data_IF_469351548409
#
_entry.id   IF_469351548409
#
_cell.length_a   1.000
_cell.length_b   1.000
_cell.length_c   1.000
_cell.angle_alpha   90.00
_cell.angle_beta   90.00
_cell.angle_gamma   90.00
#
_symmetry.space_group_name_H-M   'P 1'
#
loop_
_entity.id
_entity.type
_entity.pdbx_description
1 polymer ?
#
# COMPACT_ATOMS: atom_id res chain seq x y z
N UNK A 1 -6.35 -13.98 8.48
CA UNK A 1 -5.65 -13.74 9.56
C UNK A 1 -6.63 -13.09 10.37
N UNK A 2 -7.16 -13.90 11.61
CA UNK A 2 -8.29 -13.39 12.29
C UNK A 2 -7.36 -12.67 13.21
N UNK A 3 -8.15 -11.70 13.78
CA UNK A 3 -7.43 -10.24 15.37
C UNK A 3 -6.91 -11.34 16.32
N UNK A 4 -7.94 -12.40 16.68
CA UNK A 4 -7.64 -13.53 17.89
C UNK A 4 -6.19 -13.92 17.74
N UNK A 5 -6.09 -14.27 16.32
CA UNK A 5 -4.72 -14.90 16.02
C UNK A 5 -3.19 -14.17 16.05
N UNK A 6 -3.62 -12.49 15.42
CA UNK A 6 -2.21 -11.64 15.94
C UNK A 6 -2.39 -11.29 17.01
N UNK A 7 -3.48 -11.13 18.31
CA UNK A 7 -3.11 -10.64 19.55
C UNK A 7 -2.70 -11.80 20.03
N UNK A 8 -3.01 -12.85 19.88
CA UNK A 8 -2.28 -14.21 20.29
C UNK A 8 -0.93 -14.57 20.09
N UNK A 9 -0.45 -13.60 19.36
CA UNK A 9 1.06 -14.02 18.82
C UNK A 9 2.41 -14.05 19.48
N UNK A 10 3.38 -14.73 19.55
CA UNK A 10 4.11 -14.70 20.87
C UNK A 10 4.37 -13.84 20.66
N UNK A 11 5.32 -13.22 19.57
CA UNK A 11 6.53 -12.03 20.00
C UNK A 11 5.12 -10.75 20.31
N UNK A 12 4.13 -10.73 19.93
CA UNK A 12 3.17 -9.49 20.63
C UNK A 12 3.14 -9.71 21.74
N UNK A 13 2.92 -11.09 22.75
CA UNK A 13 2.95 -11.49 24.44
C UNK A 13 4.01 -11.03 24.55
N UNK A 14 5.11 -11.59 24.30
CA UNK A 14 6.74 -11.07 24.76
C UNK A 14 6.78 -9.20 25.04
N UNK A 15 6.38 -8.56 23.86
CA UNK A 15 6.57 -7.54 23.94
C UNK A 15 6.10 -6.51 24.83
N UNK A 16 4.66 -7.23 25.20
CA UNK A 16 3.73 -6.94 26.26
C UNK A 16 4.49 -6.84 27.59
N UNK A 17 4.43 -8.50 28.08
CA UNK A 17 5.55 -8.32 28.85
C UNK A 17 6.76 -8.36 29.58
N UNK A 18 7.76 -7.52 28.44
CA UNK A 18 8.67 -6.99 28.31
C UNK A 18 8.20 -5.71 28.98
N UNK A 19 7.48 -4.48 28.42
CA UNK A 19 7.02 -3.57 28.20
C UNK A 19 5.95 -3.51 30.42
N UNK A 20 5.31 -4.33 30.39
CA UNK A 20 4.45 -4.75 32.03
C UNK A 20 5.81 -4.88 33.09
N UNK A 21 7.02 -5.64 32.67
CA UNK A 21 8.84 -5.79 33.81
C UNK A 21 9.08 -4.59 33.90
N UNK A 22 9.53 -3.67 32.74
CA UNK A 22 9.64 -2.51 32.09
C UNK A 22 9.51 -1.63 33.12
N UNK A 23 7.91 -1.19 33.16
CA UNK A 23 7.70 -0.10 33.36
C UNK A 23 6.45 -0.62 34.85
N UNK A 24 6.79 -0.67 35.68
CA UNK A 24 6.36 -1.02 37.06
C UNK A 24 5.59 0.03 37.71
N UNK A 25 4.85 -0.44 39.05
CA UNK A 25 3.92 0.52 39.97
C UNK A 25 5.41 2.02 40.10
N UNK A 26 6.07 0.99 40.50
CA UNK A 26 7.78 1.85 41.38
C UNK A 26 8.31 2.96 39.93
N UNK A 27 8.25 2.73 38.97
CA UNK A 27 8.71 2.76 37.67
C UNK A 27 7.88 2.87 36.90
N UNK A 28 6.67 4.18 36.96
CA UNK A 28 5.78 4.09 36.15
C UNK A 28 6.07 5.01 34.42
N UNK A 29 5.44 4.26 33.84
CA UNK A 29 5.50 5.19 32.40
C UNK A 29 5.31 6.32 32.32
N UNK A 30 5.80 7.31 32.03
CA UNK A 30 5.26 8.68 31.79
C UNK A 30 5.74 9.05 30.72
N UNK A 31 4.75 9.65 29.73
CA UNK A 31 4.48 9.96 28.55
C UNK A 31 3.87 11.80 28.80
N UNK A 32 3.17 11.60 29.20
CA UNK A 32 2.08 13.27 29.19
C UNK A 32 1.82 13.14 30.81
N UNK A 33 2.04 14.60 30.43
CA UNK A 33 1.18 15.37 31.88
C UNK A 33 -0.55 15.99 32.13
N UNK A 34 -0.98 15.30 30.91
CA UNK A 34 -2.57 15.66 30.31
C UNK A 34 -2.97 13.46 30.69
N UNK A 35 -3.84 13.54 31.89
CA UNK A 35 -4.96 12.26 32.48
C UNK A 35 -5.57 12.37 32.53
N UNK A 36 -6.62 11.62 32.29
CA UNK A 36 -8.12 11.59 33.09
C UNK A 36 -8.34 10.73 34.21
N UNK A 37 -9.34 10.43 34.97
CA UNK A 37 -9.74 10.04 36.13
C UNK A 37 -8.95 8.41 36.60
N UNK A 38 -9.14 7.84 35.00
CA UNK A 38 -8.89 6.09 34.73
C UNK A 38 -7.13 6.51 34.66
N UNK A 39 -6.34 7.23 34.99
CA UNK A 39 -4.98 7.77 34.62
C UNK A 39 -5.01 6.58 33.18
N UNK A 40 -5.21 7.03 32.03
CA UNK A 40 -4.98 7.24 30.96
C UNK A 40 -4.02 8.23 30.62
N UNK A 41 -2.60 8.32 29.86
CA UNK A 41 -2.10 9.44 29.44
C UNK A 41 -2.79 9.94 28.20
N UNK A 42 -2.70 10.96 27.59
CA UNK A 42 -3.05 11.43 26.21
C UNK A 42 -1.93 12.56 25.80
N UNK A 43 -1.98 11.66 24.47
CA UNK A 43 -0.59 12.33 23.99
C UNK A 43 -1.54 12.85 22.27
N UNK A 44 -0.55 13.26 21.28
CA UNK A 44 -1.14 13.61 19.65
C UNK A 44 -0.66 12.78 19.04
N UNK A 45 -1.01 11.83 17.98
CA UNK A 45 -0.61 10.84 17.64
C UNK A 45 -0.40 11.33 15.61
N UNK A 46 1.00 10.98 15.28
CA UNK A 46 1.59 11.48 13.81
C UNK A 46 1.53 10.38 13.49
N UNK A 47 0.71 9.68 12.25
CA UNK A 47 1.05 9.16 11.84
C UNK A 47 1.83 8.72 10.41
N UNK A 48 3.08 8.39 10.15
CA UNK A 48 3.31 8.67 8.53
C UNK A 48 3.03 7.57 8.25
N UNK A 49 2.64 7.78 6.80
CA UNK A 49 2.66 6.14 6.06
C UNK A 49 3.84 5.56 5.29
N UNK A 50 3.69 4.78 4.92
CA UNK A 50 4.70 3.81 4.41
C UNK A 50 4.56 2.57 3.33
N UNK A 51 3.43 2.63 3.13
CA UNK A 51 2.52 1.46 2.15
C UNK A 51 2.14 0.55 2.48
N UNK A 52 2.35 -0.86 2.35
CA UNK A 52 1.21 -2.08 2.54
C UNK A 52 1.24 -2.44 3.76
N UNK A 53 2.38 -1.67 4.33
CA UNK A 53 2.71 -2.19 6.25
C UNK A 53 1.78 -1.18 7.01
N UNK A 54 0.64 -0.31 6.75
CA UNK A 54 -0.68 0.02 7.67
C UNK A 54 -1.05 -0.44 8.28
N UNK A 55 -1.01 -2.10 8.51
CA UNK A 55 -1.12 -2.87 9.71
C UNK A 55 -0.30 -3.04 10.79
N UNK A 56 0.66 -2.48 10.35
CA UNK A 56 1.97 -2.64 11.55
C UNK A 56 1.50 -0.74 12.11
N UNK A 57 1.06 -0.25 11.68
CA UNK A 57 0.49 0.98 12.44
C UNK A 57 -0.62 1.17 13.10
N UNK A 58 -1.57 -0.21 13.13
CA UNK A 58 -2.54 -0.40 13.92
C UNK A 58 -2.20 -1.40 15.28
N UNK A 59 -0.92 -2.24 15.03
CA UNK A 59 -0.42 -3.18 16.01
C UNK A 59 0.34 -2.11 17.34
N UNK A 60 0.98 -0.65 16.33
CA UNK A 60 1.81 -0.01 17.64
C UNK A 60 0.52 0.99 18.19
N UNK A 61 -0.20 1.48 17.84
CA UNK A 61 -1.85 1.73 18.53
C UNK A 61 -1.99 0.74 19.37
N UNK A 62 -2.06 -0.25 19.08
CA UNK A 62 -2.65 -1.26 20.36
C UNK A 62 -1.62 -1.28 21.22
N UNK A 63 -0.38 -1.36 21.14
CA UNK A 63 0.76 -1.34 22.18
C UNK A 63 0.42 -0.19 23.01
N UNK A 64 0.39 0.86 22.45
CA UNK A 64 0.05 2.11 23.35
C UNK A 64 -1.30 2.13 23.81
N UNK A 65 -2.62 1.58 23.30
CA UNK A 65 -4.00 1.70 24.25
C UNK A 65 -3.24 0.86 25.51
N UNK A 66 -2.47 -0.34 25.33
CA UNK A 66 -2.25 -1.41 26.56
C UNK A 66 -1.72 -0.53 26.96
N UNK A 67 -0.49 0.14 27.23
CA UNK A 67 -0.16 0.54 28.21
C UNK A 67 -0.49 2.37 28.58
N UNK A 68 -1.70 2.37 28.42
CA UNK A 68 -2.04 3.15 28.97
C UNK A 68 -2.70 4.39 28.29
N UNK A 69 -1.92 4.67 27.30
CA UNK A 69 -1.90 6.18 26.43
C UNK A 69 -3.33 5.97 25.25
N UNK A 70 -3.88 7.41 25.03
CA UNK A 70 -4.78 7.71 24.46
C UNK A 70 -4.70 9.16 23.34
N UNK A 71 -5.66 9.11 22.74
CA UNK A 71 -4.76 10.23 21.20
C UNK A 71 -5.86 11.25 21.62
N UNK A 72 -6.07 12.35 21.67
CA UNK A 72 -6.65 14.01 21.49
C UNK A 72 -6.48 14.40 20.10
N UNK A 73 -4.92 14.27 19.33
CA UNK A 73 -5.54 14.74 18.38
C UNK A 73 -4.34 13.84 17.54
N UNK A 74 -4.85 13.68 16.12
CA UNK A 74 -4.78 12.48 15.41
C UNK A 74 -4.42 13.19 13.87
N UNK A 75 -3.18 12.86 13.31
CA UNK A 75 -2.62 13.01 12.11
C UNK A 75 -2.27 11.79 11.07
N UNK A 76 -2.36 11.74 10.13
CA UNK A 76 -2.13 10.45 9.13
C UNK A 76 -1.67 10.80 7.60
N UNK A 77 -1.04 10.45 6.86
CA UNK A 77 -0.54 10.62 5.44
C UNK A 77 -0.80 8.51 5.06
N UNK A 78 -0.77 9.33 4.13
CA UNK A 78 -1.07 8.01 2.82
C UNK A 78 -1.73 6.61 4.02
N UNK A 79 -1.04 5.58 4.02
CA UNK A 79 -1.53 4.46 4.79
C UNK A 79 -1.87 4.40 5.99
N UNK A 80 -0.80 5.76 6.28
CA UNK A 80 -1.03 5.99 8.37
C UNK A 80 -2.73 6.98 8.38
N UNK A 81 -2.93 7.41 6.99
CA UNK A 81 -4.27 8.38 7.11
C UNK A 81 -6.33 7.21 7.45
N UNK A 82 -5.21 6.04 6.98
CA UNK A 82 -6.53 5.22 7.29
C UNK A 82 -6.53 4.85 8.49
N UNK A 83 -5.21 4.43 9.06
CA UNK A 83 -5.73 4.25 10.78
C UNK A 83 -5.84 5.21 11.41
N UNK A 84 -5.60 6.68 11.27
CA UNK A 84 -5.94 7.87 12.11
C UNK A 84 -7.55 8.30 11.66
N UNK A 85 -8.21 7.82 10.67
CA UNK A 85 -9.23 7.97 10.15
C UNK A 85 -10.30 7.12 10.86
N UNK A 86 -9.96 5.94 11.06
CA UNK A 86 -10.80 5.08 12.06
C UNK A 86 -10.53 4.92 13.39
N UNK A 87 -9.63 4.91 13.77
CA UNK A 87 -9.50 5.72 14.90
C UNK A 87 -9.92 7.04 15.44
N UNK A 88 -10.01 7.85 14.84
CA UNK A 88 -10.69 9.12 15.04
C UNK A 88 -12.52 8.85 15.27
N UNK A 89 -13.03 7.79 14.11
CA UNK A 89 -14.72 7.77 14.03
C UNK A 89 -15.17 6.77 15.37
N UNK A 90 -14.09 5.85 15.42
CA UNK A 90 -14.44 4.70 16.54
C UNK A 90 -14.51 5.30 17.71
N UNK A 91 -15.83 5.23 18.39
CA UNK A 91 -15.61 5.03 19.84
C UNK A 91 -15.29 6.69 20.94
N UNK A 92 -15.79 6.82 21.56
CA UNK A 92 -14.98 7.79 22.47
C UNK A 92 -13.97 7.97 22.46
N UNK A 93 -13.05 9.24 22.62
CA UNK A 93 -11.33 9.08 22.89
C UNK A 93 -10.83 8.52 23.62
N UNK A 94 -11.73 8.20 25.55
CA UNK A 94 -10.80 7.82 26.29
C UNK A 94 -11.02 5.95 26.02
N UNK A 95 -11.92 5.59 25.32
CA UNK A 95 -11.67 3.92 26.00
C UNK A 95 -10.53 3.45 24.17
N UNK A 96 -9.97 2.32 24.59
CA UNK A 96 -9.40 1.63 23.55
C UNK A 96 -10.52 1.54 22.44
N UNK A 97 -9.56 2.03 21.24
CA UNK A 97 -10.40 1.50 20.12
C UNK A 97 -9.38 0.74 18.82
N UNK A 98 -8.17 0.45 19.15
CA UNK A 98 -6.96 -0.40 18.36
C UNK A 98 -7.28 -1.81 18.12
N UNK A 99 -8.40 -2.04 18.67
CA UNK A 99 -8.87 -3.53 18.50
C UNK A 99 -9.42 -3.69 17.49
N UNK A 100 -10.47 -2.72 17.33
CA UNK A 100 -11.97 -2.25 16.26
C UNK A 100 -11.29 -2.48 15.62
N UNK A 101 -10.13 -0.82 15.23
CA UNK A 101 -9.78 -0.31 14.06
C UNK A 101 -8.73 -2.15 13.45
N UNK A 102 -8.43 -2.67 14.09
CA UNK A 102 -7.35 -3.81 13.89
C UNK A 102 -8.36 -4.45 13.12
N UNK A 103 -9.03 -4.84 13.63
CA UNK A 103 -10.41 -6.01 12.75
C UNK A 103 -11.08 -5.65 11.74
N UNK A 104 -11.43 -3.79 11.63
CA UNK A 104 -12.04 -3.55 10.25
C UNK A 104 -10.33 -3.59 9.16
N UNK A 105 -9.67 -3.14 9.55
CA UNK A 105 -8.03 -3.46 8.57
C UNK A 105 -7.63 -5.16 8.08
N UNK A 106 -7.66 -5.69 9.39
CA UNK A 106 -7.41 -7.22 8.58
C UNK A 106 -8.20 -8.13 8.42
N UNK A 107 -9.53 -7.25 8.24
CA UNK A 107 -11.12 -8.08 7.26
C UNK A 107 -10.66 -6.86 5.82
N UNK A 108 -9.91 -6.35 6.03
CA UNK A 108 -9.92 -5.82 4.60
C UNK A 108 -9.27 -6.36 3.32
N UNK A 109 -8.87 -6.75 2.36
CA UNK A 109 -8.43 -7.49 1.33
C UNK A 109 -7.68 -5.97 0.50
N UNK A 110 -6.83 -5.99 0.82
CA UNK A 110 -5.79 -4.70 0.23
C UNK A 110 -5.88 -4.83 -1.34
N UNK A 111 -6.15 -5.90 -2.18
CA UNK A 111 -6.03 -5.93 -3.42
C UNK A 111 -7.24 -5.73 -3.54
N UNK A 112 -8.69 -5.97 -3.01
CA UNK A 112 -9.85 -5.36 -3.94
C UNK A 112 -9.76 -3.62 -3.69
N UNK A 113 -8.62 -3.24 -3.26
CA UNK A 113 -8.84 -1.84 -3.49
C UNK A 113 -8.14 -1.07 -4.61
N UNK A 114 -7.39 -2.10 -5.56
CA UNK A 114 -6.96 -2.12 -7.20
C UNK A 114 -8.18 -2.29 -7.80
N UNK A 115 -9.30 -1.61 -8.03
CA UNK A 115 -10.61 -1.61 -8.54
C UNK A 115 -10.48 -1.67 -9.87
N UNK A 116 -8.85 -1.49 -10.73
CA UNK A 116 -8.57 -1.08 -12.16
C UNK A 116 -9.03 -2.07 -12.69
N UNK A 117 -8.84 -1.74 -14.60
CA UNK A 117 -8.91 -2.93 -15.76
C UNK A 117 -8.23 -4.25 -15.01
N UNK A 118 -8.90 -5.19 -15.67
CA UNK A 118 -8.68 -6.55 -15.63
C UNK A 118 -6.71 -6.85 -15.78
N UNK A 119 -6.23 -6.57 -16.11
CA UNK A 119 -5.13 -6.18 -17.34
C UNK A 119 -4.12 -5.54 -16.03
N UNK A 120 -4.34 -4.40 -15.73
CA UNK A 120 -4.37 -3.44 -15.07
C UNK A 120 -3.85 -3.91 -13.30
N UNK A 121 -4.93 -4.48 -13.27
CA UNK A 121 -4.97 -5.76 -11.62
C UNK A 121 -3.82 -6.56 -11.76
N UNK A 122 -3.98 -7.15 -12.95
CA UNK A 122 -2.87 -8.46 -13.35
C UNK A 122 -1.27 -8.26 -13.19
N UNK A 123 -1.24 -6.85 -13.96
CA UNK A 123 -0.33 -6.22 -13.70
C UNK A 123 0.67 -5.93 -12.42
N UNK A 124 -0.61 -5.73 -12.09
CA UNK A 124 -0.07 -4.42 -10.40
C UNK A 124 -0.19 -5.63 -9.65
N UNK A 125 -0.74 -7.26 -9.54
CA UNK A 125 -1.01 -7.97 -8.51
C UNK A 125 0.53 -8.46 -9.06
N UNK A 126 0.77 -9.15 -10.27
CA UNK A 126 2.24 -9.63 -10.90
C UNK A 126 3.26 -8.91 -10.32
N UNK A 127 3.73 -7.57 -10.25
CA UNK A 127 4.60 -6.53 -9.70
C UNK A 127 4.90 -6.62 -8.52
N UNK A 128 3.52 -6.80 -7.80
CA UNK A 128 3.81 -6.75 -5.68
C UNK A 128 3.77 -7.91 -5.62
N UNK A 129 3.16 -9.28 -6.27
CA UNK A 129 3.70 -10.69 -5.73
C UNK A 129 4.94 -11.06 -5.89
N UNK A 130 5.87 -10.86 -7.11
CA UNK A 130 6.79 -11.03 -7.18
C UNK A 130 7.77 -9.53 -7.52
N UNK A 131 8.94 -10.15 -6.40
CA UNK A 131 9.98 -9.29 -6.15
C UNK A 131 11.01 -9.01 -6.98
N UNK A 132 11.11 -10.18 -8.10
CA UNK A 132 11.95 -10.23 -9.66
C UNK A 132 11.45 -9.94 -10.54
N UNK A 133 10.40 -9.30 -10.45
CA UNK A 133 9.22 -8.90 -11.33
C UNK A 133 10.14 -7.52 -11.92
N UNK A 134 10.48 -6.60 -11.65
CA UNK A 134 11.05 -5.05 -12.21
C UNK A 134 12.65 -6.11 -12.78
N UNK A 135 13.33 -7.11 -12.09
CA UNK A 135 14.20 -7.57 -12.64
C UNK A 135 14.42 -8.27 -13.88
N UNK A 136 13.57 -9.42 -13.98
CA UNK A 136 13.06 -9.81 -14.97
C UNK A 136 12.55 -9.05 -16.16
N UNK A 137 11.80 -8.07 -16.27
CA UNK A 137 11.11 -7.05 -16.67
C UNK A 137 12.35 -6.51 -17.72
N UNK A 138 13.43 -5.88 -16.89
CA UNK A 138 14.23 -5.44 -17.33
C UNK A 138 15.09 -6.21 -18.39
N UNK A 139 15.76 -7.57 -17.63
CA UNK A 139 16.15 -8.49 -18.62
C UNK A 139 15.41 -9.27 -19.75
N UNK A 140 14.35 -8.93 -20.14
CA UNK A 140 13.99 -8.99 -21.04
C UNK A 140 13.78 -8.49 -22.04
N UNK A 141 13.57 -6.82 -21.81
CA UNK A 141 14.01 -5.55 -22.18
C UNK A 141 15.10 -5.64 -23.13
N UNK A 142 16.28 -6.11 -22.80
CA UNK A 142 17.82 -5.79 -22.84
C UNK A 142 17.79 -6.89 -23.68
N UNK A 143 17.22 -8.31 -23.37
CA UNK A 143 17.19 -8.97 -24.60
C UNK A 143 16.90 -9.02 -26.19
N UNK A 144 15.64 -8.11 -25.90
CA UNK A 144 14.97 -7.91 -27.10
C UNK A 144 16.19 -6.77 -27.53
N UNK A 145 16.33 -6.12 -27.02
CA UNK A 145 17.13 -4.91 -27.40
C UNK A 145 18.62 -5.86 -28.77
N UNK A 146 19.29 -6.57 -27.63
CA UNK A 146 20.58 -7.59 -28.29
C UNK A 146 20.27 -7.91 -29.10
N UNK A 147 19.05 -8.77 -29.39
CA UNK A 147 18.65 -9.87 -30.50
C UNK A 147 17.97 -8.76 -31.69
N UNK A 148 17.39 -7.48 -31.76
CA UNK A 148 17.42 -6.74 -32.73
C UNK A 148 18.80 -6.46 -32.94
N UNK A 149 19.76 -5.85 -32.04
CA UNK A 149 20.96 -5.40 -32.37
C UNK A 149 21.83 -6.25 -33.29
N UNK A 150 21.56 -7.97 -33.19
CA UNK A 150 22.24 -9.18 -33.43
C UNK A 150 22.02 -9.38 -35.29
N UNK A 151 20.38 -9.02 -35.39
CA UNK A 151 19.40 -9.37 -36.50
C UNK A 151 19.94 -8.00 -37.25
N UNK A 152 19.92 -7.06 -37.04
CA UNK A 152 20.26 -5.76 -38.02
C UNK A 152 21.72 -5.61 -38.15
N UNK A 153 22.92 -6.28 -37.69
CA UNK A 153 24.35 -6.59 -37.27
C UNK A 153 24.46 -7.87 -38.98
N UNK A 154 23.36 -8.95 -38.77
CA UNK A 154 23.30 -9.98 -39.46
C UNK A 154 22.25 -9.56 -40.94
N UNK A 155 22.11 -8.86 -41.15
CA UNK A 155 21.14 -8.42 -42.22
C UNK A 155 21.98 -7.43 -43.39
N UNK A 156 23.02 -6.31 -42.37
CA UNK A 156 24.63 -6.40 -43.31
C UNK A 156 25.59 -7.11 -43.69
N UNK A 157 25.49 -7.94 -43.20
CA UNK A 157 26.81 -8.91 -43.91
C UNK A 157 26.39 -9.65 -44.55
N UNK A 158 24.72 -10.77 -44.36
CA UNK A 158 24.59 -11.07 -45.35
C UNK A 158 24.03 -10.71 -46.39
N UNK A 159 23.44 -9.36 -46.34
CA UNK A 159 23.05 -8.96 -47.87
C UNK A 159 24.41 -8.80 -48.75
N UNK A 160 25.40 -8.00 -47.53
CA UNK A 160 26.69 -8.13 -48.42
C UNK A 160 27.59 -9.28 -48.89
N UNK A 161 27.60 -10.09 -48.52
CA UNK A 161 27.55 -11.39 -49.12
C UNK A 161 26.76 -12.03 -50.40
N UNK A 162 25.75 -11.47 -50.51
CA UNK A 162 24.68 -12.05 -51.43
C UNK A 162 25.24 -12.27 -52.05
N UNK A 163 26.11 -12.04 -53.42
CA UNK A 163 26.74 -12.28 -53.94
C UNK A 163 27.50 -13.56 -54.63
N UNK A 164 27.85 -13.64 -53.20
CA UNK A 164 29.03 -15.31 -53.20
C UNK A 164 28.35 -16.35 -53.52
N UNK A 165 27.28 -16.86 -52.88
CA UNK A 165 26.75 -17.75 -53.57
C UNK A 165 25.50 -17.32 -53.59
N UNK A 166 24.80 -18.26 -53.85
CA UNK A 166 22.89 -18.48 -54.50
C UNK A 166 23.06 -19.24 -52.57
N UNK A 167 23.35 -19.56 -51.89
CA UNK A 167 22.89 -20.00 -50.44
C UNK A 167 23.03 -18.65 -49.91
N UNK A 168 23.99 -18.06 -50.15
CA UNK A 168 24.06 -16.79 -48.92
C UNK A 168 22.82 -16.08 -49.47
N UNK A 169 22.48 -15.83 -50.84
CA UNK A 169 21.24 -15.04 -51.21
C UNK A 169 20.02 -15.34 -50.09
N UNK A 170 19.63 -16.89 -50.09
CA UNK A 170 18.34 -17.48 -49.41
C UNK A 170 18.28 -16.97 -47.88
N UNK A 171 19.71 -17.45 -47.45
CA UNK A 171 20.05 -16.76 -46.19
C UNK A 171 19.41 -15.17 -46.15
N UNK A 172 20.33 -14.34 -47.09
CA UNK A 172 20.04 -12.56 -46.92
C UNK A 172 18.59 -12.60 -46.75
N UNK A 173 17.63 -12.92 -47.47
CA UNK A 173 16.47 -13.09 -47.50
C UNK A 173 15.55 -13.70 -46.28
N UNK A 174 16.00 -14.84 -45.88
CA UNK A 174 15.55 -15.24 -44.50
C UNK A 174 15.99 -14.45 -43.09
N UNK A 175 17.09 -13.60 -42.85
CA UNK A 175 17.24 -12.89 -41.76
C UNK A 175 16.51 -11.47 -41.95
N UNK A 176 16.15 -10.90 -43.64
CA UNK A 176 15.54 -9.47 -43.66
C UNK A 176 13.91 -10.23 -42.98
N UNK A 177 13.41 -10.92 -43.34
CA UNK A 177 12.12 -11.74 -43.24
C UNK A 177 12.12 -11.57 -41.51
N UNK A 178 13.34 -12.29 -40.88
CA UNK A 178 13.01 -12.20 -39.48
C UNK A 178 12.94 -10.90 -38.76
N UNK A 179 13.87 -9.89 -39.31
CA UNK A 179 13.91 -8.47 -38.84
C UNK A 179 12.43 -7.81 -38.96
N UNK A 180 11.67 -8.40 -40.21
CA UNK A 180 10.77 -7.68 -40.75
C UNK A 180 9.09 -7.76 -39.35
N UNK A 181 9.37 -9.57 -39.45
CA UNK A 181 8.14 -9.83 -38.32
C UNK A 181 8.60 -9.13 -36.84
N UNK A 182 9.85 -8.89 -36.53
CA UNK A 182 10.44 -8.70 -35.01
C UNK A 182 9.85 -7.10 -35.19
N UNK A 183 10.44 -6.65 -35.73
CA UNK A 183 9.92 -4.92 -36.11
C UNK A 183 8.18 -4.69 -35.98
N UNK A 184 7.58 -5.87 -36.22
CA UNK A 184 6.17 -5.66 -36.58
C UNK A 184 5.81 -5.96 -35.58
N UNK A 185 6.18 -6.82 -34.76
CA UNK A 185 5.74 -7.34 -33.21
C UNK A 185 6.12 -6.39 -32.05
N UNK A 186 7.20 -5.48 -32.35
CA UNK A 186 7.48 -4.44 -31.21
C UNK A 186 6.63 -3.16 -31.86
N UNK A 187 6.53 -2.90 -33.37
CA UNK A 187 5.17 -1.58 -32.98
C UNK A 187 3.90 -2.28 -32.98
N UNK A 188 3.63 -3.42 -32.89
CA UNK A 188 2.09 -3.85 -32.42
C UNK A 188 2.31 -3.73 -30.71
N UNK A 189 3.20 -4.09 -29.89
CA UNK A 189 3.54 -3.92 -28.85
C UNK A 189 3.78 -2.60 -28.51
N UNK A 190 4.26 -1.34 -29.16
CA UNK A 190 4.40 -0.13 -28.63
C UNK A 190 3.07 0.69 -28.95
N UNK A 191 2.39 0.29 -29.89
CA UNK A 191 1.03 0.50 -30.46
C UNK A 191 0.03 -0.02 -29.00
N UNK A 192 -0.08 -0.84 -28.56
CA UNK A 192 -0.65 -1.14 -27.66
C UNK A 192 -0.61 -0.23 -26.12
N UNK A 193 1.14 -0.65 -25.83
CA UNK A 193 1.83 0.55 -24.92
C UNK A 193 0.70 2.16 -25.07
N UNK A 194 0.85 2.90 -25.89
CA UNK A 194 0.72 3.35 -26.53
C UNK A 194 -0.87 3.95 -26.25
N UNK A 195 -1.21 3.14 -26.49
CA UNK A 195 -3.10 3.12 -26.38
C UNK A 195 -3.31 3.12 -25.15
N UNK A 196 -2.62 2.40 -24.30
CA UNK A 196 -3.10 1.86 -22.86
C UNK A 196 -2.87 3.15 -22.22
N UNK A 197 -1.04 3.55 -22.25
CA UNK A 197 -0.75 5.05 -21.56
C UNK A 197 -1.83 6.16 -22.06
N UNK A 198 -2.38 6.78 -23.36
CA UNK A 198 -3.38 7.38 -23.26
C UNK A 198 -4.84 7.36 -22.79
N UNK A 199 -5.14 5.91 -22.63
CA UNK A 199 -6.49 5.63 -21.83
C UNK A 199 -6.38 5.82 -20.71
N UNK A 200 -4.85 5.64 -19.87
CA UNK A 200 -4.48 5.75 -18.57
C UNK A 200 -4.46 7.28 -17.82
N UNK A 201 -3.73 8.27 -19.04
CA UNK A 201 -3.70 9.53 -18.59
C UNK A 201 -4.56 10.35 -18.95
N UNK A 202 -5.89 9.79 -19.64
CA UNK A 202 -7.37 10.43 -20.35
C UNK A 202 -8.24 9.95 -19.36
N UNK A 203 -8.23 8.71 -17.98
CA UNK A 203 -8.94 8.46 -17.59
C UNK A 203 -8.72 9.26 -16.32
N UNK A 204 -9.47 10.50 -15.76
CA UNK A 204 -9.32 11.24 -14.55
C UNK A 204 -8.85 10.74 -13.21
N UNK A 205 -9.20 9.31 -13.26
CA UNK A 205 -8.94 8.66 -12.14
C UNK A 205 -7.35 7.61 -12.11
N UNK A 206 -7.00 7.77 -12.80
CA UNK A 206 -5.73 7.11 -12.97
C UNK A 206 -6.50 5.45 -13.52
N UNK A 207 -5.51 4.21 -12.94
CA UNK A 207 -5.15 2.85 -13.12
C UNK A 207 -6.29 2.41 -12.45
N UNK A 208 -6.92 2.78 -10.87
CA UNK A 208 -7.96 2.64 -10.33
C UNK A 208 -8.97 3.42 -10.15
N UNK A 209 -10.11 3.13 -9.98
CA UNK A 209 -11.47 3.96 -9.79
C UNK A 209 -11.50 4.59 -8.50
N UNK A 210 -10.84 3.97 -7.47
CA UNK A 210 -11.00 4.08 -6.00
C UNK A 210 -12.22 3.81 -5.32
N UNK A 211 -13.43 3.13 -6.08
CA UNK A 211 -15.13 3.30 -5.82
C UNK A 211 -14.83 2.39 -4.43
N UNK A 212 -14.41 1.25 -4.73
CA UNK A 212 -14.04 0.07 -3.62
C UNK A 212 -13.12 0.73 -2.10
N UNK A 213 -12.43 1.46 -2.31
CA UNK A 213 -11.83 2.35 -0.81
C UNK A 213 -12.67 3.06 -0.42
N UNK A 214 -13.26 3.61 -1.46
CA UNK A 214 -14.47 5.03 -1.05
C UNK A 214 -15.61 4.38 -0.34
N UNK A 215 -16.37 3.08 -0.90
CA UNK A 215 -17.29 2.77 -0.16
C UNK A 215 -16.66 2.40 1.28
N UNK A 216 -15.78 1.49 1.09
CA UNK A 216 -15.33 0.84 2.42
C UNK A 216 -15.04 1.77 3.66
N UNK A 217 -14.54 2.81 3.47
CA UNK A 217 -14.50 3.71 3.85
C UNK A 217 -15.77 4.56 4.25
N UNK A 218 -16.35 4.70 3.69
CA UNK A 218 -17.73 5.29 4.35
C UNK A 218 -18.81 4.41 4.71
N UNK A 219 -18.82 3.08 4.93
CA UNK A 219 -19.35 2.14 5.17
C UNK A 219 -18.97 2.21 6.76
N UNK A 220 -17.38 2.27 7.04
CA UNK A 220 -16.81 2.51 8.63
C UNK A 220 -17.29 3.60 9.20
N UNK A 221 -17.39 4.71 8.08
CA UNK A 221 -17.37 5.96 8.72
C UNK A 221 -18.91 5.80 9.14
N UNK A 222 -19.83 5.50 8.58
CA UNK A 222 -21.83 5.27 8.21
C UNK A 222 -21.46 4.26 9.89
N UNK A 223 -21.11 3.05 10.04
CA UNK A 223 -21.04 2.40 11.18
C UNK A 223 -20.48 2.83 12.40
N UNK A 224 -19.93 3.84 12.46
CA UNK A 224 -19.64 4.55 13.96
C UNK A 224 -20.11 6.05 13.83
N UNK A 225 -21.37 6.64 13.04
CA UNK A 225 -22.41 7.40 12.90
C UNK A 225 -21.82 8.76 12.43
N UNK A 226 -20.69 8.25 11.66
CA UNK A 226 -20.48 9.62 10.56
C UNK A 226 -20.94 9.99 9.59
N UNK A 227 -21.53 10.66 8.68
CA UNK A 227 -21.99 10.65 7.48
C UNK A 227 -21.27 11.99 6.77
N UNK A 228 -21.57 13.07 7.63
CA UNK A 228 -21.37 14.07 6.95
C UNK A 228 -19.79 14.91 7.39
N UNK A 229 -19.60 15.57 6.90
CA UNK A 229 -17.87 16.22 7.14
C UNK A 229 -18.45 16.84 9.12
N UNK A 230 -19.71 17.47 9.06
CA UNK A 230 -19.88 17.99 10.20
C UNK A 230 -19.57 17.15 11.74
N UNK A 231 -20.12 15.74 11.38
CA UNK A 231 -19.85 14.55 11.87
C UNK A 231 -18.71 13.73 12.28
N UNK A 232 -18.04 14.35 11.52
CA UNK A 232 -16.30 14.16 11.70
C UNK A 232 -16.16 15.51 12.28
N UNK A 233 -15.98 15.94 11.95
CA UNK A 233 -15.49 17.40 13.07
C UNK A 233 -15.86 16.97 14.41
N UNK A 234 -17.34 17.15 14.92
CA UNK A 234 -17.53 16.40 16.22
C UNK A 234 -17.37 15.65 16.87
N UNK A 235 -16.40 14.46 15.63
CA UNK A 235 -15.64 13.64 16.88
C UNK A 235 -14.62 13.80 16.61
N UNK A 236 -13.73 14.32 16.04
CA UNK A 236 -12.86 14.78 16.29
C UNK A 236 -12.30 15.90 17.30
N UNK A 237 -13.07 16.73 17.30
CA UNK A 237 -13.05 17.96 18.43
C UNK A 237 -13.89 17.56 19.69
N UNK A 238 -14.39 15.94 19.99
CA UNK A 238 -15.49 15.59 21.09
C UNK A 238 -14.41 15.71 22.58
N UNK A 239 -14.72 16.47 23.35
CA UNK A 239 -14.49 16.65 24.88
C UNK A 239 -14.07 15.40 25.26
N UNK A 240 -12.90 15.61 26.44
CA UNK A 240 -12.29 14.48 27.07
C UNK A 240 -12.87 14.55 28.38
N UNK A 241 -14.12 14.66 29.10
CA UNK A 241 -14.31 14.81 30.21
C UNK A 241 -13.20 13.84 31.21
N UNK A 242 -13.18 14.78 32.22
CA UNK A 242 -11.93 14.23 33.29
C UNK A 242 -10.60 14.79 33.56
N UNK A 243 -11.05 15.46 32.01
CA UNK A 243 -8.97 15.64 31.79
C UNK A 243 -8.77 16.98 32.75
N UNK A 244 -7.38 16.47 33.33
CA UNK A 244 -6.53 16.83 34.35
C UNK A 244 -5.13 17.05 34.24
N UNK A 245 -4.26 17.93 34.56
CA UNK A 245 -2.58 18.07 34.98
C UNK A 245 -2.08 17.07 35.90
N UNK A 246 -1.27 16.18 35.76
CA UNK A 246 -0.31 14.95 36.48
C UNK A 246 -0.32 15.87 38.01
N UNK A 247 0.06 17.34 38.35
CA UNK A 247 0.44 18.11 38.91
C UNK A 247 -1.19 18.43 39.58
N UNK A 248 -1.95 18.41 39.67
CA UNK A 248 -3.48 19.33 39.47
C UNK A 248 -4.36 18.02 40.26
#
# INVERSE_FOLDING_TARGET
MIVSDFLKHPRLQAAISRLEARFTPDNPLVVSDVIDEQGHQYAHLVQKGGGVLGVALVGYTWILEKMGIRFIRQAGTSAGAINTALMTVTGPKQEAKSEKVLEAVCKLDFFSLVDGHPFARKMIRAFITDAEFSSRARRWIVGIVVWTGILLLADIILVGLRHRSDIMMVWAGVALGLSLITATILFLIARFAVRLYKKLKNAGYGINKGQTFYNWIRDRFAENGVVTVADLRAKATQPIPGLKTREA
#
